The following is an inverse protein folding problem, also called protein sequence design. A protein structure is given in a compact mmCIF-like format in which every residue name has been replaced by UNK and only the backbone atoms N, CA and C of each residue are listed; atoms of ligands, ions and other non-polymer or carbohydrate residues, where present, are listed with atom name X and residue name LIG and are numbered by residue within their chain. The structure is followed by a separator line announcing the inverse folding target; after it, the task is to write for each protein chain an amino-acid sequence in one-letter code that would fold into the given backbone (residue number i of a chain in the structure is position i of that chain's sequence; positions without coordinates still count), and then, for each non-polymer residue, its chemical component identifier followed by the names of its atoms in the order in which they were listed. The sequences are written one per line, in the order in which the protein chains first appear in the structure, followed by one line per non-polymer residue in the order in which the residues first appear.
data_IF_975018692043
#
_entry.id   IF_975018692043
#
_cell.length_a   1.000
_cell.length_b   1.000
_cell.length_c   1.000
_cell.angle_alpha   90.00
_cell.angle_beta   90.00
_cell.angle_gamma   90.00
#
_symmetry.space_group_name_H-M   'P 1'
#
loop_
_entity.id
_entity.type
_entity.pdbx_description
1 polymer ?
#
# COMPACT_ATOMS: atom_id res chain seq x y z
N UNK A 1 1.58 11.73 2.86
CA UNK A 1 0.91 11.13 1.77
C UNK A 1 -0.27 11.85 2.17
N UNK A 2 -0.78 12.86 1.55
CA UNK A 2 -2.09 13.36 1.70
C UNK A 2 -3.57 12.81 0.95
N UNK A 3 -3.39 12.38 -0.26
CA UNK A 3 -4.31 11.62 -1.12
C UNK A 3 -3.90 10.72 -1.73
N UNK A 4 -4.93 9.87 -2.49
CA UNK A 4 -4.26 8.18 -3.68
C UNK A 4 -3.56 9.15 -4.83
N UNK A 5 -3.52 10.52 -4.68
CA UNK A 5 -3.04 10.80 -6.10
C UNK A 5 -1.15 11.08 -5.72
N UNK A 6 -1.08 11.63 -4.08
CA UNK A 6 0.14 11.21 -4.38
C UNK A 6 0.89 10.14 -4.12
N UNK A 7 0.41 8.61 -4.57
CA UNK A 7 1.02 7.34 -4.26
C UNK A 7 2.11 7.46 -6.01
N UNK A 8 1.38 8.46 -7.10
CA UNK A 8 2.50 8.64 -8.12
C UNK A 8 3.96 8.13 -7.72
N UNK A 9 4.58 7.86 -8.79
CA UNK A 9 6.30 7.16 -8.40
C UNK A 9 6.48 6.85 -6.77
N UNK A 10 5.55 6.27 -6.07
CA UNK A 10 5.55 5.80 -4.81
C UNK A 10 5.94 4.52 -4.38
N UNK A 11 6.53 3.59 -3.46
CA UNK A 11 7.00 2.54 -3.43
C UNK A 11 5.85 2.14 -2.83
N UNK A 12 4.67 1.19 -2.72
CA UNK A 12 3.65 0.86 -2.46
C UNK A 12 3.67 -0.86 -1.94
N UNK A 13 3.53 -0.97 -0.83
CA UNK A 13 3.63 -2.58 -0.63
C UNK A 13 2.00 -2.86 -0.30
N UNK A 14 1.84 -3.95 -1.06
CA UNK A 14 0.61 -5.22 -1.37
C UNK A 14 0.71 -6.55 -1.48
N UNK A 15 0.15 -7.56 -1.17
CA UNK A 15 -0.04 -8.89 -1.40
C UNK A 15 -0.30 -8.91 -2.91
N UNK A 16 0.41 -9.70 -3.63
CA UNK A 16 -0.19 -10.08 -5.09
C UNK A 16 -1.45 -10.80 -4.97
N UNK A 17 -2.38 -10.47 -5.85
CA UNK A 17 -3.96 -11.37 -5.74
C UNK A 17 -4.69 -11.38 -4.42
N UNK A 18 -4.66 -10.50 -3.63
CA UNK A 18 -5.07 -10.26 -2.49
C UNK A 18 -6.63 -9.30 -2.40
N UNK A 19 -7.74 -9.78 -1.95
CA UNK A 19 -8.59 -8.00 -1.59
C UNK A 19 -7.86 -6.98 -1.32
N UNK A 20 -6.59 -6.73 -0.85
CA UNK A 20 -5.98 -5.42 -0.90
C UNK A 20 -5.47 -4.84 -1.90
N UNK A 21 -4.99 -6.27 -2.70
CA UNK A 21 -4.75 -5.46 -4.33
C UNK A 21 -5.92 -5.16 -4.88
N UNK A 22 -6.68 -5.78 -4.92
CA UNK A 22 -8.06 -4.82 -5.88
C UNK A 22 -8.56 -3.76 -5.33
N UNK A 23 -8.61 -3.48 -3.91
CA UNK A 23 -8.55 -2.24 -3.18
C UNK A 23 -7.94 -1.24 -3.74
N UNK A 24 -6.39 -1.38 -3.34
CA UNK A 24 -5.29 -0.70 -4.33
C UNK A 24 -5.40 0.06 -5.75
N UNK A 25 -6.11 -1.35 -6.55
CA UNK A 25 -6.36 -0.83 -7.93
C UNK A 25 -7.63 0.00 -8.30
N UNK A 26 -8.59 -0.04 -7.09
CA UNK A 26 -10.04 0.99 -7.53
C UNK A 26 -9.59 1.89 -6.50
N UNK A 27 -8.46 2.35 -5.73
CA UNK A 27 -8.44 3.29 -5.32
C UNK A 27 -7.81 4.26 -5.98
N UNK A 28 -6.52 3.57 -6.77
CA UNK A 28 -5.93 4.17 -7.85
C UNK A 28 -6.76 4.93 -9.13
N UNK A 29 -7.61 4.07 -9.61
CA UNK A 29 -8.59 4.12 -10.57
C UNK A 29 -9.48 5.66 -10.27
N UNK A 30 -10.15 5.35 -8.92
CA UNK A 30 -10.89 6.35 -9.15
C UNK A 30 -10.03 7.73 -8.22
N UNK A 31 -8.95 7.97 -8.25
CA UNK A 31 -7.65 9.10 -8.16
C UNK A 31 -7.23 9.35 -9.82
N UNK A 32 -7.76 8.30 -10.70
CA UNK A 32 -7.22 8.83 -12.12
C UNK A 32 -5.73 8.08 -12.51
N UNK A 33 -4.92 7.60 -11.47
CA UNK A 33 -4.00 6.74 -11.32
C UNK A 33 -4.23 5.74 -12.24
N UNK A 34 -3.11 5.42 -12.95
CA UNK A 34 -2.57 3.62 -13.49
C UNK A 34 -1.63 3.06 -12.56
N UNK A 35 -2.20 2.13 -12.41
CA UNK A 35 -1.41 0.80 -11.31
C UNK A 35 -0.23 0.81 -11.76
N UNK A 36 0.51 1.30 -13.19
CA UNK A 36 2.08 1.17 -13.78
C UNK A 36 3.17 2.51 -12.70
N UNK A 37 1.81 3.89 -12.72
CA UNK A 37 2.43 4.99 -12.19
C UNK A 37 2.77 5.03 -10.47
N UNK A 38 2.55 4.02 -9.96
CA UNK A 38 3.03 3.22 -8.72
C UNK A 38 4.02 2.22 -8.74
N UNK A 39 5.59 2.21 -7.91
CA UNK A 39 6.16 0.72 -7.71
C UNK A 39 5.41 -0.10 -7.01
N UNK A 40 4.63 -1.00 -7.30
CA UNK A 40 4.23 -1.83 -6.39
C UNK A 40 5.29 -3.06 -5.86
N UNK A 41 5.17 -2.84 -4.05
CA UNK A 41 5.96 -3.51 -3.91
C UNK A 41 5.36 -5.10 -3.44
N UNK A 42 5.41 -6.41 -4.01
CA UNK A 42 5.09 -7.54 -3.24
C UNK A 42 5.62 -8.11 -2.03
N UNK A 43 4.96 -7.64 -0.67
CA UNK A 43 5.47 -8.06 0.29
C UNK A 43 4.00 -9.08 1.22
N UNK A 44 4.84 -9.84 2.17
CA UNK A 44 3.60 -10.69 3.30
C UNK A 44 3.03 -9.49 3.81
N UNK A 45 2.04 -9.34 4.30
CA UNK A 45 1.51 -8.30 5.57
C UNK A 45 2.44 -8.33 6.85
N UNK A 46 3.48 -8.97 7.31
CA UNK A 46 3.88 -8.92 8.14
C UNK A 46 5.73 -8.49 7.60
N UNK A 47 6.02 -8.31 6.33
CA UNK A 47 7.08 -8.03 5.76
C UNK A 47 6.96 -6.82 5.30
N UNK A 48 5.64 -6.03 4.78
CA UNK A 48 5.58 -4.62 4.45
C UNK A 48 5.31 -3.90 5.76
N UNK A 49 4.51 -4.58 7.33
CA UNK A 49 4.72 -3.68 8.15
C UNK A 49 6.08 -3.20 8.33
N UNK A 50 7.26 -4.11 7.98
CA UNK A 50 8.88 -4.24 8.75
C UNK A 50 9.11 -3.20 7.60
N UNK A 51 9.14 -3.20 6.67
CA UNK A 51 9.66 -1.83 4.78
C UNK A 51 9.05 -0.82 5.48
N UNK A 52 7.52 -1.07 5.64
CA UNK A 52 6.73 0.03 6.55
C UNK A 52 7.42 1.25 7.52
N UNK A 53 8.26 0.29 8.78
CA UNK A 53 8.55 0.91 9.72
C UNK A 53 9.68 1.79 9.58
N UNK A 54 10.69 0.78 8.02
CA UNK A 54 12.04 1.09 7.92
C UNK A 54 12.09 1.83 7.09
N UNK A 55 11.08 2.84 6.18
CA UNK A 55 10.84 3.38 4.73
C UNK A 55 11.41 2.95 3.92
N UNK A 56 11.34 1.70 3.72
CA UNK A 56 10.79 0.93 2.40
C UNK A 56 10.26 0.84 1.43
N UNK A 57 8.50 1.24 2.09
CA UNK A 57 7.48 2.05 1.31
C UNK A 57 7.21 2.94 1.71
N UNK A 58 7.06 3.51 0.84
CA UNK A 58 6.44 5.29 1.08
C UNK A 58 4.96 4.69 1.63
N UNK A 59 3.72 3.85 1.26
CA UNK A 59 2.41 3.43 1.44
C UNK A 59 2.38 2.07 1.59
N UNK A 60 1.35 1.28 2.20
CA UNK A 60 1.18 -0.17 1.99
C UNK A 60 -0.58 -0.22 2.35
N UNK A 61 -0.87 -1.21 1.40
CA UNK A 61 -2.30 -1.48 1.01
C UNK A 61 -2.47 -2.81 2.20
N UNK A 62 -3.52 -3.22 3.39
CA UNK A 62 -3.47 -4.21 3.57
C UNK A 62 -5.44 -4.39 4.26
N UNK A 63 -5.30 -5.77 4.87
CA UNK A 63 -7.02 -6.02 6.06
C UNK A 63 -6.61 -5.95 7.45
N UNK A 64 -7.79 -5.84 7.92
CA UNK A 64 -7.39 -6.41 10.01
C UNK A 64 -6.72 -7.51 10.43
N UNK A 65 -6.29 -7.90 10.98
CA UNK A 65 -5.77 -6.99 12.46
C UNK A 65 -4.49 -6.32 12.10
N UNK A 66 -4.05 -6.39 10.70
CA UNK A 66 -2.54 -6.00 10.29
C UNK A 66 -2.60 -3.92 10.36
N UNK A 67 -3.87 -3.74 9.83
CA UNK A 67 -4.47 -1.98 9.71
C UNK A 67 -4.28 -1.83 11.13
N UNK A 68 -5.02 -2.14 12.05
CA UNK A 68 -5.30 -1.80 13.27
C UNK A 68 -3.94 -1.75 14.23
N UNK A 69 -2.70 -2.93 13.49
CA UNK A 69 -1.68 -2.91 14.61
C UNK A 69 -0.98 -1.52 13.52
N UNK A 70 -1.09 -1.50 12.52
CA UNK A 70 0.16 -0.52 12.02
C UNK A 70 -0.90 1.13 12.30
N UNK A 71 -2.00 1.13 12.68
CA UNK A 71 -2.72 2.38 12.87
C UNK A 71 -2.40 2.84 14.58
N UNK A 72 -1.68 1.63 15.19
CA UNK A 72 -1.59 2.11 17.02
C UNK A 72 0.05 2.52 17.23
N UNK A 73 0.74 1.88 16.13
CA UNK A 73 2.72 1.91 15.64
C UNK A 73 3.15 2.86 14.94
N UNK A 74 2.57 3.85 13.94
CA UNK A 74 2.52 4.48 13.47
C UNK A 74 2.20 6.01 12.91
#
# INVERSE_FOLDING_TARGET
IQSVADLKGKRVGVGKGTSAHNLLVAALEKAGLAFDQITPVYLSPADAAAAFASDQIDAWSVWDPFFAIAETRY
#
